data_IF_644891663496
#
_entry.id   IF_644891663496
#
_cell.length_a   1.000
_cell.length_b   1.000
_cell.length_c   1.000
_cell.angle_alpha   90.00
_cell.angle_beta   90.00
_cell.angle_gamma   90.00
#
_symmetry.space_group_name_H-M   'P 1'
#
loop_
_entity.id
_entity.type
_entity.pdbx_description
1 polymer ?
#
# COMPACT_ATOMS: atom_id res chain seq x y z
N UNK A 1 16.66 0.45 18.54
CA UNK A 1 15.40 1.73 17.41
C UNK A 1 14.52 1.43 16.47
N UNK A 2 13.67 0.99 16.76
CA UNK A 2 13.07 0.91 15.84
C UNK A 2 13.17 1.03 13.87
N UNK A 3 12.99 0.12 13.27
CA UNK A 3 13.39 0.41 11.56
C UNK A 3 12.55 0.98 11.23
N UNK A 4 12.55 2.36 10.45
CA UNK A 4 11.90 2.93 9.64
C UNK A 4 11.37 2.36 8.41
N UNK A 5 11.86 1.11 7.86
CA UNK A 5 11.57 0.33 6.87
C UNK A 5 10.88 -0.66 6.90
N UNK A 6 9.20 -0.51 6.22
CA UNK A 6 8.65 -1.41 5.99
C UNK A 6 8.60 -2.42 4.54
N UNK A 7 8.29 -3.39 4.39
CA UNK A 7 8.55 -4.09 3.24
C UNK A 7 7.48 -5.13 3.46
N UNK A 8 7.16 -5.55 2.60
CA UNK A 8 6.20 -6.61 2.07
C UNK A 8 5.98 -7.07 0.82
N UNK A 9 5.96 -8.67 1.22
CA UNK A 9 5.71 -9.68 -0.10
C UNK A 9 4.47 -10.32 -0.06
N UNK A 10 3.72 -10.17 -1.31
CA UNK A 10 2.62 -11.23 -0.92
C UNK A 10 1.99 -11.68 -2.42
N UNK A 11 1.60 -13.20 -2.60
CA UNK A 11 1.89 -13.97 -3.87
C UNK A 11 0.52 -13.69 -4.05
N UNK A 12 0.26 -13.38 -5.69
CA UNK A 12 -0.33 -13.46 -6.60
C UNK A 12 -1.43 -14.76 -6.36
N UNK A 13 -2.55 -13.93 -5.99
CA UNK A 13 -3.89 -15.27 -5.89
C UNK A 13 -5.25 -14.18 -5.52
N UNK A 14 -6.15 -15.66 -5.39
CA UNK A 14 -7.54 -14.92 -5.34
C UNK A 14 -7.78 -14.84 -4.22
N UNK A 15 -7.58 -14.60 -3.13
CA UNK A 15 -7.76 -14.80 -1.79
C UNK A 15 -8.32 -13.42 -1.17
N UNK A 16 -7.27 -12.63 -2.00
CA UNK A 16 -7.76 -10.96 -1.87
C UNK A 16 -9.26 -10.76 -2.03
N UNK A 17 -9.31 -11.22 -3.21
CA UNK A 17 -11.11 -10.82 -2.98
C UNK A 17 -12.29 -11.19 -2.11
N UNK A 18 -12.00 -12.60 -1.78
CA UNK A 18 -12.63 -12.64 -0.42
C UNK A 18 -12.59 -12.03 1.12
N UNK A 19 -11.44 -11.44 1.34
CA UNK A 19 -11.30 -10.59 2.20
C UNK A 19 -11.21 -8.71 1.99
N UNK A 20 -11.36 -8.63 1.22
CA UNK A 20 -11.18 -7.13 0.99
C UNK A 20 -12.21 -6.19 1.48
N UNK A 21 -13.40 -6.64 2.05
CA UNK A 21 -14.45 -5.67 2.95
C UNK A 21 -13.29 -5.88 3.76
N UNK A 22 -12.49 -5.96 4.65
CA UNK A 22 -11.90 -6.25 5.99
C UNK A 22 -10.95 -5.42 5.55
N UNK A 23 -10.48 -4.78 4.50
CA UNK A 23 -9.34 -4.13 4.15
C UNK A 23 -9.65 -2.96 3.49
N UNK A 24 -10.84 -3.02 2.66
CA UNK A 24 -10.82 -1.72 1.66
C UNK A 24 -11.85 -1.11 1.91
N UNK A 25 -11.53 0.33 2.36
CA UNK A 25 -12.34 1.43 2.77
C UNK A 25 -13.32 1.68 0.96
N UNK A 26 -14.43 2.19 1.51
CA UNK A 26 -15.11 2.58 0.03
C UNK A 26 -14.66 3.53 -0.60
N UNK A 27 -13.69 4.25 -0.21
CA UNK A 27 -13.41 6.11 -0.82
C UNK A 27 -12.21 5.66 -1.19
N UNK A 28 -11.80 4.34 -1.53
CA UNK A 28 -10.31 3.52 -2.29
C UNK A 28 -10.67 3.69 -3.43
N UNK A 29 -9.56 3.59 -4.59
CA UNK A 29 -9.83 3.39 -6.41
C UNK A 29 -9.15 2.09 -6.32
N UNK A 30 -10.15 1.49 -6.79
CA UNK A 30 -9.44 -0.20 -7.36
C UNK A 30 -9.11 -0.29 -9.22
N UNK A 31 -8.39 -0.29 -9.17
CA UNK A 31 -8.23 -0.08 -10.77
C UNK A 31 -7.59 -1.30 -11.58
N UNK A 32 -7.63 -1.36 -12.84
CA UNK A 32 -7.52 -2.86 -13.41
C UNK A 32 -6.07 -2.38 -14.09
N UNK A 33 -5.49 -3.87 -14.07
CA UNK A 33 -4.46 -3.84 -14.80
C UNK A 33 -4.22 -5.43 -15.13
N UNK A 34 -3.91 -6.06 -16.60
CA UNK A 34 -3.59 -6.98 -17.29
C UNK A 34 -5.39 -7.27 -17.05
N UNK A 35 -6.62 -6.47 -17.20
CA UNK A 35 -7.70 -7.22 -17.05
C UNK A 35 -8.34 -7.44 -15.93
N UNK A 36 -7.73 -7.12 -14.96
CA UNK A 36 -8.26 -7.89 -13.26
C UNK A 36 -7.79 -6.41 -12.26
N UNK A 37 -8.83 -6.91 -11.24
CA UNK A 37 -8.36 -6.08 -10.46
C UNK A 37 -7.34 -6.82 -9.37
N UNK A 38 -7.55 -7.80 -9.39
CA UNK A 38 -6.32 -8.22 -8.20
C UNK A 38 -5.22 -8.10 -7.95
N UNK A 39 -4.99 -7.30 -9.01
CA UNK A 39 -3.15 -7.19 -8.59
C UNK A 39 -3.13 -5.32 -7.71
N UNK A 40 -4.32 -4.37 -8.16
CA UNK A 40 -4.88 -3.76 -6.89
C UNK A 40 -5.24 -4.21 -5.98
N UNK A 41 -6.05 -5.11 -5.77
CA UNK A 41 -6.49 -5.54 -4.48
C UNK A 41 -4.77 -6.08 -3.60
N UNK A 42 -4.01 -6.49 -4.06
CA UNK A 42 -3.32 -6.91 -3.46
C UNK A 42 -2.02 -5.81 -3.12
N UNK A 43 -2.13 -5.00 -3.87
CA UNK A 43 -1.33 -3.81 -3.67
C UNK A 43 -2.08 -2.92 -1.99
N UNK A 44 -3.37 -3.14 -2.25
CA UNK A 44 -3.85 -2.13 -1.50
C UNK A 44 -3.45 -3.00 0.33
N UNK A 45 -3.66 -4.29 -0.20
CA UNK A 45 -3.34 -5.02 1.22
C UNK A 45 -1.81 -4.95 1.57
N UNK A 46 -1.31 -5.21 0.73
CA UNK A 46 0.56 -5.18 0.83
C UNK A 46 0.73 -4.18 1.53
N UNK A 47 0.65 -2.93 0.87
CA UNK A 47 0.71 -1.44 1.00
C UNK A 47 0.14 -1.10 2.87
N UNK A 48 -0.76 -1.84 2.84
CA UNK A 48 -1.24 -1.54 4.65
C UNK A 48 -0.56 -2.53 5.59
N UNK A 49 0.03 -3.02 5.11
CA UNK A 49 0.81 -4.41 5.83
C UNK A 49 1.98 -3.92 5.70
N UNK A 50 2.58 -2.96 5.37
CA UNK A 50 3.85 -2.26 5.22
C UNK A 50 3.56 -0.86 6.60
N UNK A 51 2.03 -0.10 6.37
CA UNK A 51 1.91 1.14 7.50
C UNK A 51 1.70 0.67 8.57
N UNK A 52 1.20 -0.77 8.78
CA UNK A 52 0.67 -1.26 9.85
C UNK A 52 1.87 -1.19 10.35
N UNK A 53 3.13 -1.69 10.21
CA UNK A 53 4.50 -2.29 10.54
C UNK A 53 5.39 -1.15 11.09
N UNK A 54 5.08 0.07 10.29
CA UNK A 54 5.58 1.61 10.46
C UNK A 54 5.33 2.42 11.50
N UNK A 55 4.07 1.32 11.79
CA UNK A 55 3.30 2.23 12.92
C UNK A 55 3.30 2.21 14.13
N UNK A 56 3.62 2.93 15.18
CA UNK A 56 3.60 2.45 16.69
C UNK A 56 2.36 2.41 17.52
N UNK A 57 1.25 1.64 17.09
CA UNK A 57 0.17 1.62 17.40
C UNK A 57 -0.42 0.13 17.29
N UNK A 58 -1.00 -0.14 18.72
CA UNK A 58 -1.76 -1.04 18.20
C UNK A 58 -3.72 -1.41 17.71
N UNK A 59 -3.92 -2.30 18.15
CA UNK A 59 -6.04 -2.08 17.35
C UNK A 59 -5.42 -0.97 16.10
N UNK A 60 -5.28 -1.80 15.09
CA UNK A 60 -4.90 -0.76 14.05
C UNK A 60 -6.10 -1.58 13.17
N UNK A 61 -7.46 -0.64 12.61
CA UNK A 61 -7.98 -1.42 11.83
C UNK A 61 -7.76 -1.13 10.26
N UNK A 62 -6.94 -1.97 9.35
CA UNK A 62 -6.81 -1.82 8.28
C UNK A 62 -7.65 -0.64 7.34
N UNK A 63 -9.01 -1.27 7.24
CA UNK A 63 -10.12 -0.64 6.64
C UNK A 63 -10.41 0.74 7.09
N UNK A 64 -10.75 1.22 8.25
CA UNK A 64 -10.95 1.98 9.18
C UNK A 64 -10.26 3.33 9.05
N UNK A 65 -8.80 2.71 9.60
CA UNK A 65 -7.67 3.56 9.87
C UNK A 65 -6.88 3.71 8.74
N UNK A 66 -6.23 2.72 7.89
CA UNK A 66 -5.09 3.06 6.58
C UNK A 66 -5.94 3.19 5.41
N UNK A 67 -5.26 4.39 4.64
CA UNK A 67 -5.89 4.95 3.39
C UNK A 67 -4.96 4.78 2.25
N UNK A 68 -5.34 4.53 1.29
CA UNK A 68 -3.86 4.75 0.14
C UNK A 68 -5.06 5.70 -0.74
N UNK A 69 -3.94 6.26 -0.84
CA UNK A 69 -4.66 7.45 -2.13
C UNK A 69 -4.80 6.94 -3.80
N UNK A 70 -5.73 7.38 -4.17
CA UNK A 70 -5.89 6.98 -5.66
C UNK A 70 -4.43 6.52 -6.36
N UNK A 71 -4.20 5.66 -7.43
CA UNK A 71 -3.26 5.61 -8.44
C UNK A 71 -3.94 4.51 -9.20
N UNK A 72 -2.68 4.28 -10.18
CA UNK A 72 -2.73 3.55 -11.25
C UNK A 72 -2.22 2.38 -11.48
N UNK A 73 -2.36 1.16 -11.46
CA UNK A 73 -1.53 -0.14 -11.24
C UNK A 73 -0.55 -0.20 -12.11
N UNK A 74 0.39 0.07 -12.01
CA UNK A 74 1.49 -0.11 -13.37
C UNK A 74 2.69 -1.08 -13.25
N UNK A 75 3.44 -1.53 -13.90
CA UNK A 75 4.39 -2.37 -13.41
C UNK A 75 5.09 -2.41 -11.87
N UNK A 76 5.69 -1.14 -11.80
CA UNK A 76 5.93 -0.35 -10.69
C UNK A 76 5.27 0.90 -10.53
N UNK A 77 5.65 1.50 -9.47
CA UNK A 77 5.20 2.86 -9.00
C UNK A 77 4.90 3.46 -7.62
N UNK A 78 4.86 3.78 -7.07
CA UNK A 78 4.38 4.93 -5.80
C UNK A 78 2.95 5.36 -5.63
N UNK A 79 2.44 5.50 -4.21
CA UNK A 79 1.49 5.79 -4.11
C UNK A 79 1.70 6.57 -2.54
N UNK A 80 1.11 7.80 -2.08
CA UNK A 80 0.40 8.11 -1.04
C UNK A 80 -0.50 7.26 -0.25
N UNK A 81 -0.14 7.53 1.30
CA UNK A 81 -1.27 6.45 2.11
C UNK A 81 -1.04 7.74 3.35
N UNK A 82 -2.52 7.30 4.05
CA UNK A 82 -2.27 7.83 5.38
C UNK A 82 -3.00 7.43 5.97
N UNK A 83 -2.46 7.45 7.65
CA UNK A 83 -3.43 6.68 8.45
C UNK A 83 -3.98 7.44 9.71
N UNK A 84 -5.29 6.93 9.97
CA UNK A 84 -5.81 7.59 10.92
C UNK A 84 -6.10 7.27 12.70
N UNK A 85 -5.38 6.43 12.67
CA UNK A 85 -5.15 5.76 14.15
C UNK A 85 -5.24 6.69 14.84
N UNK A 86 -4.04 7.28 14.80
CA UNK A 86 -3.07 8.23 15.82
C UNK A 86 -3.38 9.72 15.57
N UNK A 87 -3.22 10.74 16.12
CA UNK A 87 -3.64 11.99 15.96
C UNK A 87 -2.61 12.71 14.96
N UNK A 88 -1.60 11.68 14.75
CA UNK A 88 -0.45 12.67 13.57
C UNK A 88 -0.72 12.05 12.51
N UNK A 89 -1.45 11.32 12.42
CA UNK A 89 -2.31 11.04 10.81
C UNK A 89 -1.43 10.90 9.87
N UNK A 90 -0.21 10.18 10.06
CA UNK A 90 1.25 9.72 9.52
C UNK A 90 0.70 9.89 7.99
N UNK A 91 1.77 10.15 7.10
CA UNK A 91 1.68 9.78 5.46
C UNK A 91 3.03 9.03 5.63
N UNK A 92 2.41 8.26 4.30
CA UNK A 92 3.66 7.33 3.82
C UNK A 92 3.56 7.81 1.88
N UNK A 93 5.00 7.44 1.77
CA UNK A 93 4.64 7.12 0.65
C UNK A 93 4.89 5.50 0.33
N UNK A 94 4.66 5.09 -0.26
CA UNK A 94 4.41 3.42 -0.90
C UNK A 94 5.24 3.15 -2.11
N UNK A 95 6.11 2.90 -2.80
CA UNK A 95 6.97 2.18 -3.87
C UNK A 95 6.19 0.51 -3.55
N UNK A 96 6.31 0.16 -4.92
CA UNK A 96 6.06 -1.33 -5.55
C UNK A 96 6.61 -1.82 -6.64
N UNK A 97 6.22 -2.75 -6.89
CA UNK A 97 7.16 -3.47 -7.77
C UNK A 97 6.05 -4.56 -8.25
N UNK A 98 5.60 -4.98 -9.46
CA UNK A 98 5.08 -6.39 -9.30
C UNK A 98 6.09 -7.14 -10.45
N UNK A 99 5.60 -8.48 -9.67
CA UNK A 99 6.37 -9.40 -10.73
C UNK A 99 5.38 -10.48 -10.86
N UNK A 100 4.92 -11.27 -11.63
CA UNK A 100 3.77 -12.13 -12.37
C UNK A 100 3.34 -13.13 -11.34
N UNK A 101 4.21 -13.51 -10.40
CA UNK A 101 4.20 -13.97 -9.09
C UNK A 101 3.70 -13.39 -7.75
N UNK A 102 3.89 -12.37 -8.32
CA UNK A 102 3.67 -11.50 -6.67
C UNK A 102 3.75 -10.60 -6.65
N UNK A 103 3.59 -9.55 -5.29
CA UNK A 103 3.87 -8.05 -5.04
C UNK A 103 4.24 -7.90 -3.96
N UNK A 104 5.31 -6.78 -4.50
CA UNK A 104 6.46 -6.37 -3.14
C UNK A 104 5.85 -4.90 -2.78
N UNK A 105 5.78 -4.34 -1.83
CA UNK A 105 5.81 -3.00 -1.10
C UNK A 105 6.46 -2.79 -0.76
N UNK A 106 7.25 -1.48 -0.19
CA UNK A 106 8.02 -0.77 0.84
C UNK A 106 7.87 0.54 1.04
N UNK A 107 8.18 0.99 2.23
CA UNK A 107 8.07 2.78 2.45
C UNK A 107 9.00 3.16 2.24
N UNK A 108 9.16 4.26 1.56
CA UNK A 108 10.09 5.07 1.43
C UNK A 108 9.84 6.51 1.74
N UNK A 109 11.29 6.64 3.20
CA UNK A 109 11.33 7.25 3.77
C UNK A 109 11.72 9.34 3.64
N UNK A 110 12.59 9.27 2.49
CA UNK A 110 13.09 10.66 1.81
C UNK A 110 12.36 11.38 1.45
N UNK A 111 12.40 12.49 1.58
CA UNK A 111 11.56 13.42 0.24
C UNK A 111 12.38 13.33 -0.84
N UNK A 112 13.36 12.94 -0.89
CA UNK A 112 13.86 12.77 -1.86
C UNK A 112 13.30 11.96 -3.11
N UNK A 113 12.93 10.38 -2.75
CA UNK A 113 11.77 9.80 -3.30
C UNK A 113 11.18 10.02 -4.46
N UNK A 114 10.60 11.51 -3.96
CA UNK A 114 9.56 12.18 -4.62
C UNK A 114 9.97 12.66 -6.39
N UNK A 115 11.14 13.22 -6.27
CA UNK A 115 11.72 13.83 -7.10
C UNK A 115 12.12 12.85 -7.95
N UNK A 116 12.92 11.74 -7.74
CA UNK A 116 13.13 10.82 -8.84
C UNK A 116 11.90 10.13 -9.14
N UNK A 117 11.00 10.21 -9.38
CA UNK A 117 9.97 10.06 -9.94
C UNK A 117 9.84 10.67 -10.92
N UNK A 118 9.74 11.55 -11.22
CA UNK A 118 8.99 12.47 -11.84
C UNK A 118 10.46 12.89 -13.02
N UNK A 119 11.52 12.30 -12.34
CA UNK A 119 12.82 12.72 -14.06
C UNK A 119 12.23 11.33 -14.70
N UNK A 120 12.12 12.62 -16.19
CA UNK A 120 11.84 11.29 -17.29
C UNK A 120 12.78 10.87 -17.68
#
# INVERSE_FOLDING_TARGET
PRSEVGIDIEQYGQRVHKVAHKYMRPDELISEYQGEDTWSLLLHWSAKEVMFKCMDASEVDFREHLRIMPFQVCEHGEFPAEEYRTEHKKKFMIRYLLHPDFVMTWQVTSAYSVNECDTP
#
